data_IF_066533456859
#
_entry.id   IF_066533456859
#
_cell.length_a   1.000
_cell.length_b   1.000
_cell.length_c   1.000
_cell.angle_alpha   90.00
_cell.angle_beta   90.00
_cell.angle_gamma   90.00
#
_symmetry.space_group_name_H-M   'P 1'
#
loop_
_entity.id
_entity.type
_entity.pdbx_description
1 polymer ?
#
# COMPACT_ATOMS: atom_id res chain seq x y z
N UNK A 1 -17.99 40.99 -38.85
CA UNK A 1 -17.72 40.47 -37.60
C UNK A 1 -17.98 39.23 -37.71
N UNK A 2 -17.08 38.38 -37.71
CA UNK A 2 -17.00 36.91 -37.61
C UNK A 2 -16.17 36.85 -35.82
N UNK A 3 -17.63 35.92 -35.07
CA UNK A 3 -17.64 35.74 -33.77
C UNK A 3 -16.20 34.54 -33.67
N UNK A 4 -15.28 34.75 -33.58
CA UNK A 4 -14.05 34.20 -32.98
C UNK A 4 -14.42 33.49 -31.74
N UNK A 5 -16.08 32.47 -31.64
CA UNK A 5 -15.62 31.85 -30.24
C UNK A 5 -14.27 30.97 -30.35
N UNK A 6 -13.41 31.43 -28.86
CA UNK A 6 -12.50 30.56 -28.27
C UNK A 6 -12.78 29.19 -27.78
N UNK A 7 -12.97 28.50 -28.20
CA UNK A 7 -13.08 26.74 -27.41
C UNK A 7 -12.13 26.76 -26.53
N UNK A 8 -11.78 27.35 -25.66
CA UNK A 8 -11.13 27.03 -24.23
C UNK A 8 -11.39 25.62 -23.90
N UNK A 9 -11.17 24.51 -24.55
CA UNK A 9 -11.24 22.87 -23.91
C UNK A 9 -10.30 22.89 -22.64
N UNK A 10 -11.36 23.18 -21.28
CA UNK A 10 -10.71 22.61 -20.13
C UNK A 10 -10.70 21.68 -20.54
N UNK A 11 -9.33 20.66 -20.48
CA UNK A 11 -9.58 19.42 -20.41
C UNK A 11 -9.52 18.94 -18.80
N UNK A 12 -10.76 19.27 -18.12
CA UNK A 12 -10.65 18.23 -16.75
C UNK A 12 -10.27 17.02 -16.54
N UNK A 13 -8.67 17.06 -16.27
CA UNK A 13 -8.79 15.05 -16.21
C UNK A 13 -9.38 15.22 -15.14
N UNK A 14 -10.42 14.90 -15.21
CA UNK A 14 -11.31 13.40 -14.55
C UNK A 14 -10.44 12.17 -14.24
N UNK A 15 -10.30 13.11 -12.67
CA UNK A 15 -9.28 11.63 -11.86
C UNK A 15 -10.34 10.91 -11.88
N UNK A 16 -10.09 10.16 -12.74
CA UNK A 16 -11.38 8.95 -13.01
C UNK A 16 -10.45 7.95 -12.01
N UNK A 17 -11.97 7.61 -11.30
CA UNK A 17 -12.37 6.46 -10.17
C UNK A 17 -10.61 5.58 -10.24
N UNK A 18 -9.66 6.10 -9.84
CA UNK A 18 -8.51 5.58 -9.93
C UNK A 18 -8.31 4.76 -8.37
N UNK A 19 -9.25 5.20 -7.05
CA UNK A 19 -9.30 4.74 -6.11
C UNK A 19 -10.37 4.30 -5.69
N UNK A 20 -11.38 4.02 -6.51
CA UNK A 20 -12.89 3.51 -6.46
C UNK A 20 -12.83 1.98 -6.13
N UNK A 21 -13.06 0.97 -5.23
CA UNK A 21 -12.89 -0.38 -4.37
C UNK A 21 -14.40 -0.71 -5.09
N UNK A 22 -14.62 -0.68 -6.44
CA UNK A 22 -15.70 -2.03 -6.67
C UNK A 22 -15.63 -3.23 -6.14
N UNK A 23 -17.14 -3.84 -5.53
CA UNK A 23 -16.38 -5.13 -4.59
C UNK A 23 -16.21 -5.94 -6.03
N UNK A 24 -15.46 -7.08 -5.51
CA UNK A 24 -14.63 -7.67 -6.63
C UNK A 24 -15.47 -8.88 -7.52
N UNK A 25 -15.22 -8.28 -8.58
CA UNK A 25 -16.14 -8.78 -9.98
C UNK A 25 -15.24 -10.33 -10.54
N UNK A 26 -16.22 -11.35 -10.80
CA UNK A 26 -15.94 -12.28 -11.18
C UNK A 26 -14.80 -12.28 -12.80
N UNK A 27 -14.20 -12.63 -12.97
CA UNK A 27 -12.93 -13.02 -14.16
C UNK A 27 -13.79 -13.81 -15.17
N UNK A 28 -14.08 -13.59 -16.29
CA UNK A 28 -14.94 -14.61 -17.03
C UNK A 28 -14.00 -15.30 -17.40
N UNK A 29 -14.00 -16.54 -17.02
CA UNK A 29 -12.83 -18.16 -17.47
C UNK A 29 -13.50 -19.09 -16.96
N UNK A 30 -13.28 -20.22 -17.15
CA UNK A 30 -13.69 -21.83 -17.02
C UNK A 30 -13.84 -21.51 -15.42
N UNK A 31 -13.06 -20.96 -14.89
CA UNK A 31 -13.00 -21.33 -13.14
C UNK A 31 -13.45 -20.41 -12.22
N UNK A 32 -14.04 -19.21 -13.15
CA UNK A 32 -14.55 -17.96 -12.33
C UNK A 32 -13.87 -17.37 -11.57
N UNK A 33 -12.41 -17.07 -11.65
CA UNK A 33 -11.74 -16.47 -10.64
C UNK A 33 -12.31 -14.96 -10.45
N UNK A 34 -12.26 -14.47 -8.82
CA UNK A 34 -12.41 -13.13 -8.69
C UNK A 34 -11.00 -12.60 -8.91
N UNK A 35 -11.79 -10.89 -9.56
CA UNK A 35 -10.97 -10.07 -9.16
C UNK A 35 -10.28 -9.17 -8.18
N UNK A 36 -9.40 -8.75 -7.53
CA UNK A 36 -9.04 -8.54 -6.52
C UNK A 36 -9.28 -6.66 -6.79
N UNK A 37 -10.11 -6.31 -6.54
CA UNK A 37 -10.64 -4.70 -6.71
C UNK A 37 -11.28 -4.64 -8.31
N UNK A 38 -11.50 -3.73 -8.74
CA UNK A 38 -12.20 -3.57 -10.45
C UNK A 38 -11.21 -4.34 -11.24
N UNK A 39 -10.05 -3.83 -11.35
CA UNK A 39 -8.95 -3.67 -12.54
C UNK A 39 -7.85 -5.15 -11.80
N UNK A 40 -8.44 -5.69 -10.84
CA UNK A 40 -7.48 -6.54 -10.68
C UNK A 40 -5.97 -6.26 -9.83
N UNK A 41 -5.94 -4.89 -9.85
CA UNK A 41 -5.25 -3.80 -9.60
C UNK A 41 -5.20 -3.59 -8.17
N UNK A 42 -5.66 -3.94 -7.30
CA UNK A 42 -5.99 -3.57 -5.79
C UNK A 42 -4.46 -3.94 -4.93
N UNK A 43 -4.04 -4.90 -4.90
CA UNK A 43 -2.73 -5.31 -4.48
C UNK A 43 -1.71 -4.37 -4.55
N UNK A 44 -1.64 -4.08 -6.13
CA UNK A 44 -0.66 -2.99 -6.37
C UNK A 44 -0.82 -1.75 -6.05
N UNK A 45 -1.82 -1.30 -5.72
CA UNK A 45 -2.12 0.19 -5.28
C UNK A 45 -1.72 0.04 -3.69
N UNK A 46 -1.97 -0.91 -2.94
CA UNK A 46 -1.79 -1.98 -1.69
C UNK A 46 -0.35 -1.45 -1.33
N UNK A 47 0.09 -2.11 -2.03
CA UNK A 47 1.89 -2.27 -2.00
C UNK A 47 2.44 -0.94 -2.44
N UNK A 48 2.41 0.04 -3.34
CA UNK A 48 2.68 1.61 -3.25
C UNK A 48 1.74 2.18 -2.26
N UNK A 49 1.03 1.99 -1.63
CA UNK A 49 0.88 3.13 -0.51
C UNK A 49 1.47 2.65 0.74
N UNK A 50 1.86 1.38 1.01
CA UNK A 50 2.81 0.76 2.38
C UNK A 50 4.18 1.30 2.03
N UNK A 51 4.90 1.34 0.23
CA UNK A 51 6.54 1.83 -0.16
C UNK A 51 6.51 3.47 0.00
N UNK A 52 5.25 3.82 -0.41
CA UNK A 52 5.44 5.76 -0.79
C UNK A 52 4.94 6.71 0.47
N UNK A 53 4.28 5.49 1.45
CA UNK A 53 3.41 6.47 2.77
C UNK A 53 4.39 6.36 3.87
N UNK A 54 5.10 7.37 4.34
CA UNK A 54 6.27 6.62 5.45
C UNK A 54 5.72 6.77 6.72
N UNK A 55 4.32 7.21 6.73
CA UNK A 55 3.52 7.06 8.48
C UNK A 55 3.00 5.82 8.01
N UNK A 56 2.24 5.56 6.95
CA UNK A 56 1.59 4.26 6.97
C UNK A 56 2.64 2.88 7.31
N UNK A 57 3.76 3.22 6.41
CA UNK A 57 4.40 2.12 6.91
C UNK A 57 5.03 2.20 7.90
N UNK A 58 5.65 2.80 8.86
CA UNK A 58 6.48 3.11 9.95
C UNK A 58 4.88 2.74 11.05
N UNK A 59 3.80 2.86 11.12
CA UNK A 59 2.87 2.28 11.34
C UNK A 59 2.34 0.87 11.50
N UNK A 60 2.50 0.13 10.42
CA UNK A 60 2.67 -1.27 9.24
C UNK A 60 3.49 -1.84 10.29
N UNK A 61 4.86 -1.30 10.35
CA UNK A 61 5.59 -2.20 10.18
C UNK A 61 6.44 -1.82 12.29
N UNK A 62 5.57 -1.01 13.03
CA UNK A 62 5.77 -0.80 14.51
C UNK A 62 4.83 -1.91 14.94
N UNK A 63 3.15 -2.20 13.84
CA UNK A 63 2.58 -3.24 14.47
C UNK A 63 2.97 -4.69 14.02
N UNK A 64 3.79 -4.84 12.89
CA UNK A 64 4.34 -6.10 12.73
C UNK A 64 5.24 -6.39 13.69
N UNK A 65 6.13 -5.30 14.55
CA UNK A 65 6.90 -6.47 15.50
C UNK A 65 6.26 -6.15 16.75
N UNK A 66 5.08 -5.76 16.83
CA UNK A 66 4.44 -5.76 17.97
C UNK A 66 3.83 -7.32 17.75
N UNK A 67 2.98 -7.60 17.11
CA UNK A 67 2.43 -9.16 16.75
C UNK A 67 3.60 -9.60 16.89
N UNK A 68 4.63 -9.98 16.18
CA UNK A 68 6.07 -10.90 16.26
C UNK A 68 6.38 -11.09 17.79
N UNK A 69 6.16 -9.99 18.55
CA UNK A 69 6.62 -10.07 19.90
C UNK A 69 8.45 -10.17 20.09
N UNK A 70 8.32 -10.37 20.85
CA UNK A 70 9.93 -10.78 21.54
C UNK A 70 10.64 -12.33 21.46
N UNK A 71 9.57 -13.52 20.75
CA UNK A 71 9.75 -14.91 20.81
C UNK A 71 9.09 -15.61 20.31
N UNK A 72 9.54 -16.09 19.66
CA UNK A 72 8.26 -17.10 18.97
C UNK A 72 8.39 -18.82 19.34
N UNK A 73 7.83 -19.48 20.19
CA UNK A 73 8.03 -20.43 21.23
C UNK A 73 7.12 -21.74 20.48
N UNK A 74 7.85 -22.71 19.90
CA UNK A 74 7.76 -23.74 19.05
C UNK A 74 6.88 -25.23 20.51
N UNK A 75 6.10 -25.28 20.18
CA UNK A 75 5.84 -26.07 21.42
C UNK A 75 6.46 -27.99 21.32
N UNK A 76 6.54 -28.37 22.20
CA UNK A 76 7.08 -30.00 21.71
C UNK A 76 6.55 -31.14 21.05
N UNK A 77 4.97 -30.43 20.94
CA UNK A 77 4.24 -31.73 19.91
C UNK A 77 4.23 -30.98 18.81
N UNK A 78 4.70 -29.87 18.48
CA UNK A 78 5.22 -29.17 16.96
C UNK A 78 6.65 -29.30 16.92
N UNK A 79 7.59 -30.00 17.42
CA UNK A 79 8.91 -30.09 17.81
C UNK A 79 9.89 -29.96 15.99
N UNK A 80 8.89 -30.48 15.14
CA UNK A 80 9.82 -30.66 13.72
C UNK A 80 9.43 -29.08 13.42
N UNK A 81 8.84 -28.66 13.75
CA UNK A 81 8.76 -27.02 13.19
C UNK A 81 9.59 -25.97 13.78
N UNK A 82 10.93 -26.27 15.22
CA UNK A 82 11.67 -25.68 16.05
C UNK A 82 12.90 -24.87 15.18
N UNK A 83 13.24 -26.16 14.14
CA UNK A 83 14.93 -25.76 13.79
C UNK A 83 14.56 -24.75 12.19
N UNK A 84 13.26 -25.07 11.61
CA UNK A 84 12.59 -24.56 10.03
C UNK A 84 11.59 -25.24 9.52
N UNK A 85 11.13 -24.12 9.35
CA UNK A 85 9.55 -24.34 8.41
C UNK A 85 9.93 -24.95 7.33
N UNK A 86 10.52 -25.18 6.64
CA UNK A 86 10.81 -25.56 5.02
C UNK A 86 12.02 -25.88 4.99
N UNK A 87 12.36 -25.90 4.05
CA UNK A 87 13.84 -26.77 3.41
C UNK A 87 14.72 -25.60 2.87
N UNK A 88 14.23 -24.15 3.17
CA UNK A 88 14.75 -23.08 2.44
C UNK A 88 15.84 -22.44 3.93
N UNK A 89 14.76 -23.25 5.37
CA UNK A 89 15.64 -22.86 5.96
C UNK A 89 14.68 -22.15 7.14
N UNK A 90 13.91 -21.36 6.53
CA UNK A 90 13.16 -20.11 7.17
C UNK A 90 12.31 -20.54 8.54
N UNK A 91 13.16 -19.88 9.59
CA UNK A 91 12.59 -19.66 10.90
C UNK A 91 10.84 -19.98 11.00
N UNK A 92 10.55 -20.11 12.11
CA UNK A 92 9.55 -19.93 12.84
C UNK A 92 8.92 -18.66 13.05
N UNK A 93 9.82 -17.62 13.08
CA UNK A 93 9.72 -15.92 13.77
C UNK A 93 10.03 -15.14 12.49
N UNK A 94 10.90 -15.53 11.55
CA UNK A 94 10.82 -15.29 10.15
C UNK A 94 9.18 -15.11 9.28
N UNK A 95 8.37 -16.47 9.39
CA UNK A 95 7.29 -17.32 9.09
C UNK A 95 6.57 -16.07 9.76
N UNK A 96 6.36 -16.37 10.83
CA UNK A 96 5.73 -14.91 11.22
C UNK A 96 5.43 -13.77 11.39
N UNK A 97 6.41 -13.21 11.13
CA UNK A 97 6.90 -11.74 10.39
C UNK A 97 6.40 -11.82 8.68
N UNK A 98 6.46 -12.78 8.23
CA UNK A 98 5.68 -12.40 6.83
C UNK A 98 4.62 -12.71 6.80
N UNK A 99 3.45 -13.79 7.34
CA UNK A 99 2.06 -14.18 7.41
C UNK A 99 1.42 -12.67 8.35
N UNK A 100 2.28 -11.72 9.17
CA UNK A 100 1.99 -10.48 9.47
C UNK A 100 2.31 -9.75 8.47
N UNK A 101 3.26 -9.44 8.08
CA UNK A 101 3.31 -8.30 6.80
C UNK A 101 2.38 -8.16 6.12
N UNK A 102 1.94 -9.41 5.32
CA UNK A 102 0.50 -9.67 4.03
C UNK A 102 -0.38 -9.22 4.92
N UNK A 103 -1.05 -9.59 6.10
CA UNK A 103 -1.73 -9.28 6.57
C UNK A 103 -2.04 -8.09 7.26
N UNK A 104 -1.45 -7.44 7.71
CA UNK A 104 -1.51 -5.82 8.18
C UNK A 104 -1.61 -5.12 7.20
N UNK A 105 -0.82 -5.51 5.82
CA UNK A 105 -0.65 -4.78 4.77
C UNK A 105 -1.93 -4.87 3.45
N UNK A 106 -1.90 -6.15 3.35
CA UNK A 106 -3.26 -6.50 2.68
C UNK A 106 -4.61 -6.38 3.07
N UNK A 107 -4.63 -6.97 4.04
CA UNK A 107 -5.66 -7.77 5.11
C UNK A 107 -5.59 -9.64 5.13
N UNK A 108 -5.34 -9.81 4.04
CA UNK A 108 -4.93 -11.63 3.72
C UNK A 108 -3.67 -12.25 3.80
N UNK A 109 -3.26 -13.21 3.46
CA UNK A 109 -2.05 -13.64 3.57
C UNK A 109 -2.19 -15.16 2.82
N UNK A 110 -1.27 -15.86 2.47
CA UNK A 110 -0.76 -16.84 1.51
C UNK A 110 0.15 -18.14 1.69
N UNK A 111 0.13 -19.07 2.27
CA UNK A 111 1.16 -20.37 2.81
C UNK A 111 0.97 -21.94 1.89
N UNK A 112 1.46 -21.88 0.80
CA UNK A 112 1.81 -23.12 0.72
C UNK A 112 2.30 -24.26 1.36
N UNK A 113 0.89 -25.57 1.33
CA UNK A 113 1.55 -26.24 2.66
C UNK A 113 1.66 -27.70 2.12
N UNK A 114 2.98 -27.85 2.05
CA UNK A 114 2.98 -28.94 1.83
C UNK A 114 3.09 -30.78 2.08
N UNK A 115 3.02 -31.80 2.07
CA UNK A 115 2.56 -32.77 2.63
C UNK A 115 3.23 -33.94 2.22
N UNK A 116 3.31 -35.12 3.19
CA UNK A 116 3.81 -36.21 2.67
C UNK A 116 2.93 -37.08 2.13
N UNK A 117 2.86 -38.34 1.61
CA UNK A 117 2.22 -39.40 1.59
C UNK A 117 1.03 -39.65 2.37
N UNK A 118 1.47 -39.77 3.22
CA UNK A 118 -0.06 -39.95 4.39
C UNK A 118 -0.70 -39.19 4.68
N UNK A 119 -0.49 -37.70 4.31
CA UNK A 119 -1.86 -36.96 4.32
C UNK A 119 -0.93 -35.65 5.57
N UNK A 120 0.37 -35.54 5.92
CA UNK A 120 0.75 -34.79 7.22
C UNK A 120 1.43 -33.83 7.02
N UNK A 121 0.96 -32.36 7.13
CA UNK A 121 1.57 -31.45 6.66
C UNK A 121 3.35 -31.78 6.79
N UNK A 122 4.41 -30.83 5.93
CA UNK A 122 5.63 -31.04 6.33
C UNK A 122 6.34 -30.01 6.02
N UNK A 123 5.94 -28.63 5.31
CA UNK A 123 6.83 -27.97 4.95
C UNK A 123 5.96 -26.61 5.41
N UNK A 124 5.94 -25.22 5.57
CA UNK A 124 5.18 -24.37 4.89
C UNK A 124 6.15 -23.28 4.24
N UNK A 125 5.71 -22.58 3.24
CA UNK A 125 6.19 -21.64 2.15
C UNK A 125 5.42 -20.80 2.16
N UNK A 126 5.60 -19.38 3.33
CA UNK A 126 4.82 -18.24 2.62
C UNK A 126 5.12 -17.53 1.25
N UNK A 127 3.44 -17.35 0.42
CA UNK A 127 3.62 -16.63 -0.67
C UNK A 127 3.47 -15.71 -0.89
N UNK A 128 3.60 -14.84 -2.21
CA UNK A 128 3.29 -13.34 -2.23
C UNK A 128 2.07 -13.76 -2.62
N UNK A 129 1.29 -13.16 -1.14
CA UNK A 129 -0.42 -12.71 -1.26
C UNK A 129 -0.90 -12.28 -2.88
N UNK A 130 -0.06 -10.81 -3.44
CA UNK A 130 -0.52 -10.42 -4.54
C UNK A 130 -0.40 -11.31 -5.30
N UNK A 131 0.38 -12.42 -5.80
CA UNK A 131 0.06 -13.11 -6.65
C UNK A 131 -0.97 -14.07 -6.56
N UNK A 132 -1.84 -14.06 -5.46
CA UNK A 132 -2.74 -15.43 -5.08
C UNK A 132 -4.15 -14.32 -5.74
N UNK A 133 -5.01 -15.37 -6.31
CA UNK A 133 -6.64 -15.50 -6.30
C UNK A 133 -7.31 -16.36 -6.33
N UNK A 134 -8.51 -16.22 -5.86
CA UNK A 134 -9.50 -17.29 -4.82
C UNK A 134 -10.72 -17.27 -6.83
N UNK A 135 -11.21 -18.39 -6.80
CA UNK A 135 -12.49 -18.50 -7.25
C UNK A 135 -13.23 -18.29 -6.74
N UNK A 136 -15.08 -18.25 -6.97
CA UNK A 136 -16.39 -17.92 -6.45
C UNK A 136 -16.30 -18.93 -5.43
N UNK A 137 -15.97 -20.11 -5.78
CA UNK A 137 -16.24 -21.14 -4.84
C UNK A 137 -15.61 -20.88 -3.83
N UNK A 138 -14.52 -20.45 -3.90
CA UNK A 138 -13.64 -20.33 -2.65
C UNK A 138 -12.61 -21.63 -2.99
N UNK A 139 -12.86 -22.58 -3.48
CA UNK A 139 -12.18 -24.00 -3.21
C UNK A 139 -10.28 -24.41 -3.52
N UNK A 140 -10.79 -23.10 -4.98
CA UNK A 140 -9.38 -23.21 -5.54
C UNK A 140 -8.00 -21.69 -5.44
N UNK A 141 -7.10 -21.93 -5.13
CA UNK A 141 -5.93 -20.46 -5.69
C UNK A 141 -5.47 -20.71 -6.89
N UNK A 142 -5.45 -19.76 -7.01
CA UNK A 142 -4.61 -19.47 -8.67
C UNK A 142 -3.21 -18.56 -8.25
N UNK A 143 -1.88 -19.13 -8.81
CA UNK A 143 -0.78 -18.21 -8.30
C UNK A 143 -0.02 -17.78 -9.52
N UNK A 144 0.06 -16.95 -9.93
CA UNK A 144 0.19 -16.36 -10.91
C UNK A 144 1.86 -15.81 -10.85
N UNK A 145 3.30 -16.42 -11.30
CA UNK A 145 4.59 -16.39 -10.71
C UNK A 145 5.18 -15.02 -11.45
N UNK A 146 4.09 -14.53 -12.31
CA UNK A 146 4.91 -12.87 -13.13
C UNK A 146 3.77 -12.18 -12.83
N UNK A 147 3.04 -12.58 -11.51
CA UNK A 147 1.91 -11.28 -10.94
C UNK A 147 0.69 -11.07 -12.22
N UNK A 148 -0.97 -10.43 -11.42
CA UNK A 148 -1.88 -10.85 -12.51
C UNK A 148 -1.54 -8.97 -13.21
N UNK A 149 -2.34 -9.17 -14.28
CA UNK A 149 -3.07 -8.11 -15.14
C UNK A 149 -4.22 -7.76 -15.24
N UNK A 150 -4.69 -6.54 -15.37
CA UNK A 150 -6.19 -6.36 -15.42
C UNK A 150 -6.63 -7.30 -16.36
N UNK A 151 -6.34 -7.66 -17.42
CA UNK A 151 -7.11 -8.93 -18.20
C UNK A 151 -6.90 -10.54 -18.32
N UNK A 152 -5.59 -10.88 -18.02
CA UNK A 152 -5.42 -12.20 -17.17
C UNK A 152 -4.11 -12.66 -17.21
N UNK A 153 -3.70 -13.52 -16.39
CA UNK A 153 -2.46 -14.03 -16.00
C UNK A 153 -1.92 -15.28 -16.32
N UNK A 154 -1.16 -15.79 -16.58
CA UNK A 154 -0.88 -17.69 -16.25
C UNK A 154 -0.48 -18.17 -15.00
N UNK A 155 -1.43 -18.75 -14.52
CA UNK A 155 -1.35 -19.07 -13.27
C UNK A 155 -1.66 -20.79 -13.02
N UNK A 156 -0.70 -20.82 -11.61
CA UNK A 156 -0.79 -22.65 -11.68
C UNK A 156 -2.49 -22.58 -10.60
N UNK A 157 -2.67 -23.80 -10.64
CA UNK A 157 -3.85 -23.97 -10.14
C UNK A 157 -3.77 -24.85 -8.98
N UNK A 158 -4.05 -24.82 -7.29
CA UNK A 158 -3.62 -25.14 -6.23
C UNK A 158 -4.94 -25.53 -5.48
N UNK A 159 -5.20 -26.52 -5.15
CA UNK A 159 -6.63 -26.66 -3.83
C UNK A 159 -6.29 -25.39 -2.76
N UNK A 160 -7.07 -25.48 -2.06
CA UNK A 160 -7.41 -24.51 -1.31
C UNK A 160 -7.64 -25.30 0.44
N UNK A 161 -6.59 -25.16 0.76
CA UNK A 161 -6.57 -26.04 2.25
C UNK A 161 -7.27 -25.73 3.29
N UNK A 162 -8.04 -27.21 3.34
CA UNK A 162 -9.46 -27.35 4.04
C UNK A 162 -10.71 -26.73 3.92
N UNK A 163 -10.69 -27.17 2.19
CA UNK A 163 -11.64 -27.12 1.32
C UNK A 163 -11.91 -28.37 0.24
N UNK A 164 -10.90 -28.89 0.34
CA UNK A 164 -11.05 -30.41 -0.32
C UNK A 164 -10.24 -31.56 0.09
N UNK A 165 -10.63 -32.72 0.15
CA UNK A 165 -9.58 -33.44 0.75
C UNK A 165 -8.49 -33.58 0.11
N UNK A 166 -7.34 -34.87 0.73
CA UNK A 166 -5.99 -34.66 0.46
C UNK A 166 -6.18 -35.29 -0.57
N UNK A 167 -5.31 -35.02 -1.49
CA UNK A 167 -4.74 -35.57 -3.00
C UNK A 167 -3.43 -35.92 -2.60
N UNK A 168 -3.22 -37.29 -2.87
CA UNK A 168 -1.61 -38.14 -3.15
C UNK A 168 -1.23 -37.67 -4.02
N UNK A 169 -2.01 -37.54 -4.80
CA UNK A 169 -1.00 -37.10 -6.06
C UNK A 169 -0.64 -35.91 -6.45
N UNK A 170 -1.01 -34.75 -5.90
CA UNK A 170 -0.85 -33.28 -5.62
C UNK A 170 -0.23 -33.00 -4.19
N UNK A 171 0.16 -33.57 -3.55
CA UNK A 171 0.21 -33.01 -2.15
C UNK A 171 0.71 -31.67 -1.59
N UNK A 172 -0.02 -30.92 -2.47
CA UNK A 172 0.14 -29.30 -2.17
C UNK A 172 -0.81 -28.60 -2.22
N UNK A 173 -1.20 -27.78 -1.20
CA UNK A 173 -2.40 -27.05 -1.03
C UNK A 173 -2.21 -25.35 -0.65
N UNK A 174 -2.83 -24.82 -0.61
CA UNK A 174 -3.13 -23.06 -0.56
C UNK A 174 -3.71 -22.91 0.57
N UNK A 175 -3.13 -22.18 2.18
CA UNK A 175 -3.80 -21.59 2.80
C UNK A 175 -4.03 -20.42 2.36
N UNK A 176 -5.07 -20.37 1.91
CA UNK A 176 -5.49 -18.61 2.07
C UNK A 176 -6.68 -17.73 2.93
N UNK A 177 -5.69 -17.05 3.65
CA UNK A 177 -6.39 -16.48 5.10
C UNK A 177 -7.25 -15.17 4.26
N UNK A 178 -8.50 -14.87 4.27
CA UNK A 178 -9.60 -13.70 3.62
C UNK A 178 -10.22 -13.30 4.48
N UNK A 179 -9.88 -13.49 6.12
CA UNK A 179 -11.06 -13.07 7.03
C UNK A 179 -11.88 -13.50 7.30
N UNK A 180 -13.08 -13.46 8.23
CA UNK A 180 -13.98 -14.38 8.90
C UNK A 180 -15.30 -13.80 7.90
N UNK A 181 -15.45 -12.80 7.34
CA UNK A 181 -16.29 -12.29 6.58
C UNK A 181 -16.51 -12.39 5.33
N UNK A 182 -17.65 -13.46 5.10
CA UNK A 182 -18.88 -14.04 4.31
C UNK A 182 -18.93 -13.13 2.92
N UNK A 183 -18.65 -12.02 3.43
CA UNK A 183 -19.62 -11.40 2.37
C UNK A 183 -18.78 -10.76 1.21
N UNK A 184 -17.28 -11.05 1.25
CA UNK A 184 -16.08 -10.85 -0.12
C UNK A 184 -15.02 -12.11 -0.05
N UNK A 185 -14.50 -12.09 -1.29
CA UNK A 185 -13.64 -12.94 -1.95
C UNK A 185 -11.95 -12.30 -1.24
N UNK A 186 -11.84 -11.15 -1.07
CA UNK A 186 -10.69 -10.40 -0.46
C UNK A 186 -11.23 -9.97 0.69
N UNK A 187 -10.47 -9.87 2.09
CA UNK A 187 -10.33 -9.44 3.16
C UNK A 187 -10.07 -7.79 2.98
N UNK A 188 -10.16 -6.97 3.52
CA UNK A 188 -10.14 -5.24 3.47
C UNK A 188 -8.30 -5.29 4.58
N UNK A 189 -7.13 -4.79 4.20
CA UNK A 189 -6.49 -4.23 4.73
C UNK A 189 -6.77 -3.30 6.18
N UNK A 190 -6.25 -3.82 7.60
CA UNK A 190 -6.80 -3.13 8.48
C UNK A 190 -6.70 -0.97 8.45
N UNK A 191 -6.08 -0.77 7.61
CA UNK A 191 -5.96 0.84 7.09
C UNK A 191 -6.74 0.93 6.43
N UNK A 192 -7.26 0.02 5.40
CA UNK A 192 -7.99 0.33 4.05
C UNK A 192 -9.27 1.52 4.41
N UNK A 193 -9.72 2.17 5.44
CA UNK A 193 -10.49 3.13 6.19
C UNK A 193 -10.29 4.61 5.67
N UNK A 194 -8.83 4.82 6.02
CA UNK A 194 -7.56 5.98 5.68
C UNK A 194 -7.01 5.57 3.96
N UNK A 195 -7.51 5.07 3.72
CA UNK A 195 -7.04 4.99 2.29
C UNK A 195 -7.01 6.43 1.43
N UNK A 196 -7.40 7.03 1.51
CA UNK A 196 -7.82 8.50 0.58
C UNK A 196 -6.55 9.58 2.01
N UNK A 197 -6.00 9.03 2.96
CA UNK A 197 -5.94 9.73 4.21
C UNK A 197 -4.44 9.50 3.21
N UNK A 198 -3.79 8.13 3.18
CA UNK A 198 -2.40 7.45 3.04
C UNK A 198 -1.76 7.93 1.84
N UNK A 199 -3.29 8.25 0.91
CA UNK A 199 -3.00 9.21 -0.56
C UNK A 199 -2.67 10.44 -1.06
N UNK A 200 -3.12 10.80 0.18
CA UNK A 200 -3.43 12.08 0.41
C UNK A 200 -1.88 13.03 1.15
N UNK A 201 -1.45 12.10 1.98
CA UNK A 201 0.32 12.37 2.79
C UNK A 201 0.99 11.98 0.96
N UNK A 202 1.40 10.76 0.03
CA UNK A 202 1.94 10.56 -0.45
C UNK A 202 1.88 11.93 -1.97
N UNK A 203 0.38 12.54 -2.13
CA UNK A 203 0.43 13.64 -3.23
C UNK A 203 0.87 14.86 -2.60
N UNK A 204 0.98 14.94 -0.88
CA UNK A 204 1.21 16.31 -0.55
C UNK A 204 2.79 15.98 -0.21
N UNK A 205 3.25 15.07 -0.30
CA UNK A 205 4.81 14.80 -0.01
C UNK A 205 5.79 15.13 -1.33
N UNK A 206 5.21 14.69 -2.67
CA UNK A 206 5.31 14.64 -3.71
C UNK A 206 5.36 16.43 -4.11
N UNK A 207 3.99 16.55 -4.26
CA UNK A 207 3.94 18.34 -4.37
C UNK A 207 5.26 19.14 -3.72
N UNK A 208 4.92 19.06 -2.20
CA UNK A 208 6.40 19.42 -1.49
C UNK A 208 7.93 19.45 -2.24
N UNK A 209 8.08 18.42 -2.62
CA UNK A 209 9.53 17.88 -3.55
C UNK A 209 9.08 18.51 -4.78
N UNK A 210 8.71 18.62 -5.54
CA UNK A 210 8.52 19.63 -6.41
C UNK A 210 8.49 20.75 -6.34
N UNK A 211 8.09 21.31 -5.57
CA UNK A 211 7.66 23.04 -5.11
C UNK A 211 9.52 23.23 -5.06
N UNK A 212 9.66 22.42 -3.97
CA UNK A 212 11.60 22.63 -3.26
C UNK A 212 12.23 22.22 -4.38
N UNK A 213 12.23 21.19 -5.40
CA UNK A 213 13.23 21.54 -6.65
C UNK A 213 12.91 22.31 -7.53
N UNK A 214 11.68 22.80 -7.94
CA UNK A 214 11.36 24.08 -9.36
C UNK A 214 11.76 25.29 -8.06
N UNK A 215 12.12 25.38 -7.02
CA UNK A 215 12.66 26.45 -6.65
C UNK A 215 11.06 27.66 -5.94
N UNK A 216 10.45 26.89 -6.12
CA UNK A 216 8.87 27.69 -5.26
C UNK A 216 8.29 28.49 -6.58
N UNK A 217 8.41 27.52 -7.76
CA UNK A 217 8.18 27.96 -9.09
C UNK A 217 7.02 28.91 -9.27
N UNK A 218 6.95 30.22 -9.21
CA UNK A 218 6.36 31.02 -9.46
C UNK A 218 5.71 30.66 -11.03
N UNK A 219 4.42 30.38 -11.21
CA UNK A 219 3.61 30.32 -12.65
C UNK A 219 3.74 31.20 -13.23
N UNK A 220 4.87 31.47 -14.52
CA UNK A 220 5.05 32.67 -15.21
C UNK A 220 4.24 32.95 -16.41
N UNK A 221 3.65 33.80 -16.64
CA UNK A 221 2.73 34.17 -17.76
C UNK A 221 3.70 34.57 -18.89
N UNK A 222 3.94 33.69 -20.43
CA UNK A 222 4.49 35.16 -21.40
C UNK A 222 3.81 35.43 -22.15
N UNK A 223 3.50 36.31 -21.98
CA UNK A 223 2.81 37.15 -23.19
C UNK A 223 3.44 37.92 -24.40
N UNK A 224 3.48 37.14 -25.56
CA UNK A 224 4.69 37.71 -26.89
C UNK A 224 3.90 38.05 -27.81
N UNK A 225 4.43 39.51 -28.25
CA UNK A 225 3.24 40.68 -28.72
C UNK A 225 3.68 39.86 -30.69
N UNK A 226 3.12 39.97 -31.05
CA UNK A 226 2.61 39.30 -32.82
C UNK A 226 3.17 40.72 -33.07
N UNK A 227 3.78 41.05 -32.84
CA UNK A 227 4.43 42.60 -33.72
C UNK A 227 5.17 42.57 -35.03
N UNK A 228 5.06 41.46 -35.75
CA UNK A 228 5.82 40.74 -37.11
C UNK A 228 5.23 39.68 -37.97
N UNK A 229 5.53 39.61 -39.30
CA UNK A 229 4.73 38.94 -39.51
C UNK A 229 5.73 37.72 -39.89
N UNK A 230 5.73 37.01 -38.35
CA UNK A 230 6.20 35.60 -37.83
C UNK A 230 5.62 34.58 -38.46
N UNK A 231 6.34 33.81 -39.39
CA UNK A 231 6.40 32.21 -39.84
C UNK A 231 5.80 31.76 -38.92
N UNK A 232 5.15 30.47 -38.70
CA UNK A 232 4.72 29.06 -37.76
C UNK A 232 6.19 29.00 -37.27
N UNK A 233 7.01 28.64 -38.50
CA UNK A 233 8.46 28.22 -38.16
C UNK A 233 9.08 28.85 -37.21
N UNK A 234 9.03 29.62 -37.22
CA UNK A 234 9.39 31.16 -36.68
C UNK A 234 9.36 31.24 -34.90
N UNK A 235 7.65 31.61 -35.20
CA UNK A 235 7.16 30.83 -33.20
C UNK A 235 7.60 30.07 -32.81
N UNK A 236 7.56 28.95 -33.48
CA UNK A 236 7.87 27.29 -32.63
C UNK A 236 9.29 27.43 -32.63
N UNK A 237 10.30 27.98 -33.50
CA UNK A 237 11.48 28.24 -33.16
C UNK A 237 12.01 28.95 -31.65
N UNK A 238 10.93 30.32 -30.87
CA UNK A 238 10.95 31.47 -30.69
C UNK A 238 10.33 30.16 -28.63
N UNK A 239 9.78 29.58 -29.25
CA UNK A 239 8.66 28.74 -28.36
C UNK A 239 9.58 27.71 -27.47
N UNK A 240 10.57 27.15 -28.69
CA UNK A 240 11.17 25.59 -28.19
C UNK A 240 12.55 26.56 -27.80
N UNK A 241 13.28 27.70 -28.44
CA UNK A 241 13.91 28.28 -27.31
C UNK A 241 14.04 29.05 -26.13
N UNK A 242 12.62 29.66 -25.56
CA UNK A 242 12.02 29.49 -24.37
C UNK A 242 12.17 28.57 -23.37
N UNK A 243 11.13 27.31 -24.13
CA UNK A 243 11.57 25.45 -23.60
C UNK A 243 12.62 25.39 -22.89
N UNK A 244 13.87 25.41 -23.97
CA UNK A 244 15.05 24.69 -23.55
C UNK A 244 15.82 25.50 -22.59
N UNK A 245 15.77 26.99 -22.35
CA UNK A 245 15.93 27.90 -21.48
C UNK A 245 15.56 27.93 -20.07
N UNK A 246 14.30 27.35 -20.25
CA UNK A 246 13.54 27.66 -18.95
C UNK A 246 12.98 25.91 -18.57
N UNK A 247 12.77 25.16 -18.99
CA UNK A 247 12.58 23.52 -19.13
C UNK A 247 14.00 22.97 -19.37
N UNK A 248 15.46 23.25 -18.68
CA UNK A 248 16.15 22.05 -19.25
C UNK A 248 15.71 20.80 -18.23
N UNK A 249 16.88 19.59 -18.47
CA UNK A 249 16.79 18.45 -17.96
C UNK A 249 16.55 18.46 -16.38
N UNK A 250 16.28 19.52 -15.65
CA UNK A 250 16.90 20.39 -14.34
C UNK A 250 16.40 21.44 -13.78
N UNK A 251 14.90 21.79 -14.59
CA UNK A 251 13.88 22.82 -14.68
C UNK A 251 12.61 22.46 -15.00
N UNK A 252 12.02 21.95 -13.93
CA UNK A 252 10.44 21.62 -14.67
C UNK A 252 9.57 23.28 -14.58
N UNK A 253 9.88 24.14 -14.61
CA UNK A 253 9.09 25.63 -14.61
C UNK A 253 8.31 25.86 -15.43
N UNK A 254 6.80 25.57 -14.69
CA UNK A 254 5.27 25.81 -15.32
C UNK A 254 5.30 27.41 -15.89
N UNK A 255 5.56 27.12 -16.94
CA UNK A 255 5.10 28.48 -17.89
C UNK A 255 3.70 28.48 -18.76
N UNK A 256 2.92 29.51 -19.11
CA UNK A 256 2.58 29.72 -20.17
C UNK A 256 2.97 30.66 -20.91
N UNK A 257 2.78 30.12 -22.29
CA UNK A 257 3.13 30.74 -23.72
C UNK A 257 2.06 31.01 -24.36
N UNK A 258 1.63 32.51 -24.78
CA UNK A 258 0.72 32.94 -25.94
C UNK A 258 0.83 33.99 -26.57
N UNK A 259 0.53 34.40 -27.53
CA UNK A 259 1.03 35.29 -28.68
C UNK A 259 -0.64 36.11 -28.61
N UNK A 260 -0.02 37.80 -28.43
CA UNK A 260 -1.17 38.63 -28.36
C UNK A 260 -1.01 39.34 -29.69
N UNK A 261 -2.18 39.80 -30.14
CA UNK A 261 -2.32 40.78 -31.40
C UNK A 261 -2.08 41.96 -30.93
N UNK A 262 -1.25 42.49 -30.88
CA UNK A 262 -1.21 44.12 -30.50
C UNK A 262 0.70 44.53 -29.75
N UNK A 263 0.74 45.78 -30.02
CA UNK A 263 2.21 46.20 -30.22
C UNK A 263 2.95 46.53 -29.18
N UNK A 264 2.43 46.34 -28.01
CA UNK A 264 3.47 45.70 -26.91
C UNK A 264 4.24 44.92 -26.31
N UNK A 265 5.96 45.45 -26.51
CA UNK A 265 6.70 44.53 -25.95
C UNK A 265 6.30 43.19 -24.95
N UNK A 266 7.28 42.26 -24.95
CA UNK A 266 6.89 41.05 -24.34
C UNK A 266 6.77 41.20 -22.82
N UNK A 267 5.37 40.88 -22.04
CA UNK A 267 5.16 41.13 -20.76
C UNK A 267 4.96 39.65 -20.31
N UNK A 268 6.17 39.75 -18.71
CA UNK A 268 6.03 38.39 -18.18
C UNK A 268 5.01 39.14 -16.50
N UNK A 269 4.02 38.10 -16.56
CA UNK A 269 3.34 38.17 -15.35
C UNK A 269 3.83 37.03 -14.61
N UNK A 270 4.27 37.32 -13.60
CA UNK A 270 3.96 36.18 -12.66
C UNK A 270 2.47 36.03 -11.83
N UNK A 271 1.93 34.59 -12.05
CA UNK A 271 0.91 34.07 -11.63
C UNK A 271 1.12 34.34 -9.74
N UNK A 272 0.99 34.85 -8.48
CA UNK A 272 1.37 34.77 -7.22
C UNK A 272 0.08 33.53 -7.11
N UNK A 273 0.72 32.35 -6.74
CA UNK A 273 -0.13 31.38 -6.48
C UNK A 273 -0.66 31.73 -4.71
N UNK A 274 -1.62 31.61 -4.76
CA UNK A 274 -2.64 32.50 -3.68
C UNK A 274 -2.79 30.10 -2.66
N UNK A 275 -1.70 29.66 -2.96
CA UNK A 275 -1.49 28.67 -2.43
C UNK A 275 -0.37 29.10 -0.61
N UNK A 276 -1.12 28.85 0.07
CA UNK A 276 -0.87 29.09 1.96
C UNK A 276 -0.17 27.62 1.99
N UNK A 277 0.71 27.76 2.49
CA UNK A 277 1.79 26.68 2.98
C UNK A 277 1.86 26.12 3.81
N UNK A 278 1.00 27.18 4.84
CA UNK A 278 0.11 26.26 6.27
C UNK A 278 -0.92 25.16 6.33
N UNK A 279 -1.69 25.06 5.11
CA UNK A 279 -3.31 24.75 4.58
C UNK A 279 -2.34 23.64 4.03
N UNK A 280 -0.88 23.40 2.92
CA UNK A 280 -1.05 21.75 2.81
C UNK A 280 -0.40 21.29 3.94
N UNK A 281 0.32 21.39 5.09
CA UNK A 281 0.92 21.51 6.13
C UNK A 281 -0.26 21.07 6.77
N UNK A 282 -1.46 21.54 7.43
CA UNK A 282 -3.19 20.98 8.11
C UNK A 282 -3.16 19.83 7.65
N UNK A 283 -3.50 19.87 6.08
CA UNK A 283 -4.11 18.59 5.46
C UNK A 283 -3.17 17.38 5.57
N UNK A 284 -1.53 17.71 5.65
CA UNK A 284 -0.81 16.45 5.39
C UNK A 284 -0.72 16.17 6.74
N UNK A 285 -0.79 16.80 8.18
CA UNK A 285 -0.64 16.27 9.85
C UNK A 285 -2.27 15.82 9.72
N UNK A 286 -3.91 16.42 9.29
CA UNK A 286 -4.90 15.52 9.88
C UNK A 286 -5.03 14.27 8.71
N UNK A 287 -4.44 14.13 7.86
CA UNK A 287 -3.90 12.46 6.72
C UNK A 287 -3.02 11.65 8.15
N UNK A 288 -2.37 12.29 8.62
CA UNK A 288 -1.20 11.03 9.08
C UNK A 288 -1.78 11.43 10.49
N UNK A 289 -2.73 11.83 11.27
CA UNK A 289 -3.65 11.67 12.41
C UNK A 289 -4.53 10.70 11.95
N UNK A 290 -5.62 10.65 11.04
CA UNK A 290 -5.85 9.74 10.45
C UNK A 290 -5.82 8.39 10.32
N UNK A 291 -4.24 8.47 9.79
CA UNK A 291 -3.70 6.95 9.29
C UNK A 291 -3.50 6.00 10.73
N UNK A 292 -2.91 7.18 11.72
CA UNK A 292 -2.74 6.34 13.24
C UNK A 292 -3.65 6.11 13.78
N UNK A 293 -5.13 6.72 13.65
CA UNK A 293 -6.87 6.23 14.43
C UNK A 293 -7.06 5.50 13.34
N UNK A 294 -7.04 4.82 11.93
CA UNK A 294 -6.95 3.37 11.63
C UNK A 294 -6.69 2.82 12.17
N UNK A 295 -5.38 2.36 12.25
CA UNK A 295 -4.60 1.47 13.34
C UNK A 295 -4.62 1.18 14.53
N UNK A 296 -5.08 2.10 15.36
CA UNK A 296 -5.52 2.10 16.56
C UNK A 296 -4.31 2.46 17.40
N UNK A 297 -3.19 2.98 17.01
CA UNK A 297 -1.54 3.07 17.33
C UNK A 297 -1.53 4.26 17.75
N UNK A 298 -1.16 4.61 18.95
CA UNK A 298 -0.98 5.75 19.07
C UNK A 298 0.56 6.41 18.79
N UNK A 299 0.44 7.19 17.75
CA UNK A 299 1.89 7.88 17.32
C UNK A 299 3.44 8.12 18.35
N UNK A 300 3.55 8.08 19.67
CA UNK A 300 3.90 7.87 20.34
C UNK A 300 4.99 6.76 20.53
N UNK A 301 4.06 5.25 19.96
CA UNK A 301 4.60 4.14 19.75
C UNK A 301 5.48 3.92 18.32
N UNK A 302 5.30 4.80 17.32
CA UNK A 302 6.22 5.01 16.26
C UNK A 302 7.12 6.32 16.51
N UNK A 303 7.47 6.42 17.57
CA UNK A 303 8.49 7.62 17.99
C UNK A 303 8.38 9.22 17.80
N UNK A 304 7.06 9.28 17.53
CA UNK A 304 6.05 10.50 16.96
C UNK A 304 5.84 11.77 18.50
N UNK A 305 6.40 12.24 18.74
CA UNK A 305 5.82 13.79 19.98
C UNK A 305 4.56 14.20 19.31
N UNK A 306 3.18 14.25 19.57
CA UNK A 306 2.57 15.41 19.38
C UNK A 306 2.11 17.07 20.08
N UNK A 307 2.86 16.85 21.36
CA UNK A 307 2.86 17.54 22.38
C UNK A 307 4.23 18.27 22.64
N UNK A 308 4.65 18.91 22.71
CA UNK A 308 6.20 20.04 22.75
C UNK A 308 6.56 19.87 24.72
N UNK A 309 5.59 19.14 24.93
CA UNK A 309 6.27 18.41 26.73
C UNK A 309 6.41 17.17 25.83
N UNK A 310 7.98 16.29 26.62
CA UNK A 310 8.55 15.31 26.40
C UNK A 310 7.38 13.91 26.83
N UNK A 311 7.92 12.96 26.56
CA UNK A 311 7.07 12.01 27.42
C UNK A 311 7.88 11.27 28.50
N UNK A 312 5.97 11.27 29.57
CA UNK A 312 6.08 10.52 30.16
C UNK A 312 6.31 8.79 30.03
N UNK A 313 7.24 8.37 30.66
CA UNK A 313 7.92 6.87 30.79
C UNK A 313 6.57 6.14 31.14
N UNK A 314 5.39 6.23 31.72
CA UNK A 314 4.27 5.67 32.14
C UNK A 314 3.46 5.37 31.11
N UNK A 315 3.33 7.23 30.40
CA UNK A 315 2.51 6.69 29.40
C UNK A 315 2.91 6.00 27.85
N UNK A 316 3.99 5.92 28.04
CA UNK A 316 4.23 5.79 26.41
C UNK A 316 4.22 3.21 27.25
N UNK A 317 4.51 3.00 28.40
CA UNK A 317 3.80 2.20 28.94
C UNK A 317 2.43 1.74 28.98
N UNK A 318 1.81 2.90 29.15
CA UNK A 318 0.69 2.60 28.84
C UNK A 318 -0.20 2.41 27.60
N UNK A 319 -0.02 3.48 27.03
CA UNK A 319 -0.37 3.50 25.56
C UNK A 319 0.58 1.86 24.80
N UNK A 320 1.36 1.55 25.03
CA UNK A 320 2.06 -0.02 24.56
C UNK A 320 0.90 -1.57 25.08
N UNK A 321 0.74 -1.33 26.59
CA UNK A 321 -0.50 -2.20 27.27
C UNK A 321 -1.95 -2.17 26.72
N UNK A 322 -1.98 -1.14 26.30
CA UNK A 322 -3.24 -0.96 25.70
C UNK A 322 -3.56 -1.26 24.25
N UNK A 323 -2.56 -0.69 23.04
CA UNK A 323 -2.32 -1.31 22.01
C UNK A 323 -2.26 -2.91 21.78
N UNK A 324 -0.86 -3.46 22.75
CA UNK A 324 -0.80 -5.11 22.97
C UNK A 324 -2.49 -5.42 22.80
N UNK A 325 -2.66 -5.55 23.90
CA UNK A 325 -3.80 -6.04 24.55
C UNK A 325 -5.47 -6.10 23.06
N UNK A 326 -5.22 -4.72 22.73
CA UNK A 326 -6.42 -4.44 21.56
C UNK A 326 -6.12 -4.40 20.27
N UNK A 327 -5.12 -4.85 20.19
CA UNK A 327 -4.66 -4.49 18.71
C UNK A 327 -3.77 -5.64 18.38
N UNK A 328 -2.21 -6.10 19.05
CA UNK A 328 -1.54 -7.08 18.59
C UNK A 328 -1.81 -8.13 19.37
N UNK A 329 -2.60 -8.71 20.35
CA UNK A 329 -2.44 -9.68 20.56
C UNK A 329 -3.51 -10.59 19.64
N UNK A 330 -5.06 -10.14 19.21
CA UNK A 330 -5.68 -10.40 18.28
C UNK A 330 -5.18 -11.01 17.04
N UNK A 331 -4.37 -9.97 16.63
CA UNK A 331 -3.65 -10.72 15.45
C UNK A 331 -2.67 -11.76 16.05
N UNK A 332 -1.71 -11.75 17.31
CA UNK A 332 -1.12 -13.04 17.24
C UNK A 332 -2.27 -14.14 17.55
N UNK A 333 -3.33 -14.24 17.93
CA UNK A 333 -3.78 -14.96 18.10
C UNK A 333 -4.75 -15.61 16.94
N UNK A 334 -4.64 -14.93 16.12
CA UNK A 334 -5.10 -15.15 14.42
C UNK A 334 -4.19 -16.00 13.93
N UNK A 335 -2.85 -15.75 14.22
CA UNK A 335 -1.88 -16.34 13.54
C UNK A 335 -1.58 -17.45 13.63
N UNK A 336 -1.34 -17.69 15.58
CA UNK A 336 -1.59 -18.57 15.96
C UNK A 336 -2.30 -20.06 15.68
N UNK A 337 -3.37 -19.76 15.83
CA UNK A 337 -4.92 -20.24 14.78
C UNK A 337 -4.35 -20.50 13.70
N UNK A 338 -3.70 -19.96 12.65
CA UNK A 338 -3.43 -20.42 11.28
C UNK A 338 -2.67 -21.03 11.33
N UNK A 339 -1.50 -21.29 12.35
CA UNK A 339 -0.83 -22.31 12.09
C UNK A 339 -0.91 -23.61 12.56
N UNK A 340 -1.48 -23.34 13.72
CA UNK A 340 -1.97 -24.47 14.27
C UNK A 340 -2.81 -25.36 13.10
N UNK A 341 -3.96 -25.12 12.51
CA UNK A 341 -4.08 -25.39 11.29
C UNK A 341 -3.47 -25.88 10.45
N UNK A 342 -2.92 -24.89 9.69
CA UNK A 342 -1.75 -25.65 8.95
C UNK A 342 -0.53 -26.52 9.18
N UNK A 343 -0.46 -26.81 10.47
CA UNK A 343 0.20 -28.23 11.08
C UNK A 343 0.05 -28.91 11.37
N UNK A 344 -1.14 -29.09 11.71
CA UNK A 344 -2.18 -30.12 12.26
C UNK A 344 -1.63 -30.45 13.43
N UNK A 345 -1.15 -29.12 14.72
CA UNK A 345 -0.93 -29.24 16.18
C UNK A 345 -1.59 -28.39 16.51
N UNK A 346 -2.55 -28.39 17.77
CA UNK A 346 -2.99 -27.76 18.52
C UNK A 346 -2.23 -26.69 19.26
N UNK A 347 -2.08 -25.29 19.51
CA UNK A 347 -0.96 -24.74 20.39
C UNK A 347 0.63 -25.25 19.42
N UNK A 348 0.68 -25.01 18.41
CA UNK A 348 2.00 -25.60 17.95
C UNK A 348 2.95 -24.33 18.34
N UNK A 349 2.28 -22.96 18.30
CA UNK A 349 3.19 -21.96 18.94
C UNK A 349 3.00 -21.17 19.90
N UNK A 350 3.78 -20.44 20.52
CA UNK A 350 3.42 -19.32 21.76
C UNK A 350 4.08 -18.21 20.90
N UNK A 351 3.05 -16.70 20.86
CA UNK A 351 4.11 -15.63 20.37
C UNK A 351 3.94 -14.96 21.84
N UNK A 352 5.10 -14.61 22.18
CA UNK A 352 5.41 -13.63 23.60
C UNK A 352 5.52 -12.45 23.15
N UNK A 353 4.62 -11.85 24.04
CA UNK A 353 4.77 -10.18 23.60
C UNK A 353 6.14 -9.43 24.09
N UNK A 354 6.08 -8.32 23.72
CA UNK A 354 7.34 -7.38 24.19
C UNK A 354 7.08 -7.34 26.11
N UNK A 355 8.28 -7.20 26.77
CA UNK A 355 7.79 -6.60 27.85
C UNK A 355 8.93 -5.45 28.11
N UNK A 356 7.65 -4.75 28.23
CA UNK A 356 8.27 -3.00 28.46
C UNK A 356 8.11 -2.86 29.87
N UNK A 357 9.35 -3.22 30.29
CA UNK A 357 9.78 -2.54 31.57
C UNK A 357 10.75 -1.64 31.70
N UNK A 358 10.13 -0.72 32.04
CA UNK A 358 11.44 0.36 32.32
C UNK A 358 11.49 0.53 34.08
N UNK A 359 11.35 -0.11 34.63
CA UNK A 359 11.41 0.03 35.97
C UNK A 359 13.02 -0.71 36.61
N UNK A 360 13.95 -1.04 35.83
CA UNK A 360 14.83 -1.62 36.17
C UNK A 360 15.82 -0.48 35.94
N UNK A 361 15.82 0.97 37.25
CA UNK A 361 17.12 1.21 37.71
C UNK A 361 17.77 0.55 38.44
#
# INVERSE_FOLDING_TARGET
MKDNKVNISLSVVEIEDKYTVSPAEPVTGGDKIVSWGKDNTLPSLLSTCYDESATLKAVIDQTINSVKGDDVVVSDSAAMWREKVNRRGLTMEEFVEHIAGDLLTYGNFAVQVVFNKLGNPMELFPLDVTRCRINETQDKVFYAKKGWTKYSSKSDVYQRFGHCEFDPENPTQIYFYNGTGVRRAYNRAPWFSALDDVLTEIESSHYSLNSVSNGFSAKYVFNLPQTANLTDEQKKAIEDGIKNKFCGPDSNSNFMLYWTDGEQGLDIKKIESNEDPDHYIAIRNGARENIFVAMRISPLLCGLSLSNTGFATSEFSDSYKLFDKTVAQPYRNLIQNAIDKMTGVDNAVEIKPFVVDFNQE
#
